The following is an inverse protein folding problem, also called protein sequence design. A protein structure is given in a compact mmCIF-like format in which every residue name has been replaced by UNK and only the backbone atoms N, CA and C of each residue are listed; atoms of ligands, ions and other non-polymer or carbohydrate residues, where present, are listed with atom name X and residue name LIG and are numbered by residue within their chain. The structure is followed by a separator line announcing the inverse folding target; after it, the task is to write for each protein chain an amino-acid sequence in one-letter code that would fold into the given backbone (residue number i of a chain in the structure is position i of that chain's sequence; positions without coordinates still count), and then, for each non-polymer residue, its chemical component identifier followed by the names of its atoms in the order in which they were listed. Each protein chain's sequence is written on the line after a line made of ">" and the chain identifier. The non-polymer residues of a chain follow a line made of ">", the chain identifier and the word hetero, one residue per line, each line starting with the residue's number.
data_IF_557205988448
#
_entry.id   IF_557205988448
#
_cell.length_a   1.000
_cell.length_b   1.000
_cell.length_c   1.000
_cell.angle_alpha   90.00
_cell.angle_beta   90.00
_cell.angle_gamma   90.00
#
_symmetry.space_group_name_H-M   'P 1'
#
loop_
_entity.id
_entity.type
_entity.pdbx_description
1 polymer ?
#
# COMPACT_ATOMS: atom_id res chain seq x y z
N UNK A 1 14.32 18.89 -1.18
CA UNK A 1 13.45 19.22 -0.41
C UNK A 1 11.94 18.48 -0.39
N UNK A 2 11.24 18.91 -1.21
CA UNK A 2 10.25 18.20 -1.82
C UNK A 2 10.33 16.46 -1.82
N UNK A 3 10.95 15.96 -2.63
CA UNK A 3 11.44 14.69 -2.81
C UNK A 3 11.75 14.14 -1.48
N UNK A 4 12.66 14.29 -0.83
CA UNK A 4 13.72 14.11 0.64
C UNK A 4 11.87 14.16 1.79
N UNK A 5 11.09 15.05 1.38
CA UNK A 5 9.88 14.88 2.57
C UNK A 5 8.97 13.34 1.91
N UNK A 6 9.36 12.70 0.93
CA UNK A 6 8.18 12.02 0.47
C UNK A 6 8.25 10.78 1.34
N UNK A 7 9.58 10.44 1.47
CA UNK A 7 9.97 9.26 2.00
C UNK A 7 9.00 9.16 3.76
N UNK A 8 9.56 9.80 4.53
CA UNK A 8 9.06 9.79 5.29
C UNK A 8 7.19 9.91 5.65
N UNK A 9 6.86 10.68 5.00
CA UNK A 9 5.34 10.47 4.30
C UNK A 9 4.82 9.41 3.94
N UNK A 10 5.39 8.33 2.89
CA UNK A 10 5.40 7.41 2.91
C UNK A 10 5.23 6.55 4.04
N UNK A 11 6.48 6.46 4.41
CA UNK A 11 6.88 5.63 6.17
C UNK A 11 5.86 5.66 6.84
N UNK A 12 5.31 7.04 7.27
CA UNK A 12 4.35 7.10 8.26
C UNK A 12 2.74 6.64 7.44
N UNK A 13 2.37 6.86 6.19
CA UNK A 13 1.16 6.23 5.63
C UNK A 13 1.02 4.55 5.70
N UNK A 14 2.65 4.18 5.87
CA UNK A 14 1.94 2.33 5.92
C UNK A 14 2.20 2.15 7.57
N UNK A 15 2.76 2.63 8.20
CA UNK A 15 2.95 2.78 10.13
C UNK A 15 1.01 2.95 10.56
N UNK A 16 0.33 3.97 9.62
CA UNK A 16 -1.04 4.24 9.90
C UNK A 16 -1.80 2.92 9.31
N UNK A 17 -1.21 2.82 8.38
CA UNK A 17 -2.01 1.49 7.47
C UNK A 17 -1.55 -0.39 8.17
N UNK A 18 -0.84 -0.11 8.95
CA UNK A 18 -0.25 -1.67 9.32
C UNK A 18 -1.38 -1.22 10.90
N UNK A 19 -0.91 -0.45 11.70
CA UNK A 19 -1.85 -0.27 13.01
C UNK A 19 -3.60 -0.14 12.46
N UNK A 20 -3.88 0.05 11.38
CA UNK A 20 -5.53 0.31 11.26
C UNK A 20 -5.53 -1.73 10.87
N UNK A 21 -4.94 -2.29 10.62
CA UNK A 21 -5.06 -3.46 10.53
C UNK A 21 -4.96 -4.36 11.28
N UNK A 22 -4.07 -4.04 12.48
CA UNK A 22 -3.79 -4.85 13.26
C UNK A 22 -4.97 -5.67 13.98
N UNK A 23 -6.24 -5.01 14.48
CA UNK A 23 -7.65 -5.94 14.84
C UNK A 23 -8.09 -6.44 13.69
N UNK A 24 -7.38 -6.48 12.20
CA UNK A 24 -8.58 -7.82 11.58
C UNK A 24 -6.97 -9.43 11.08
N UNK A 25 -5.96 -9.00 11.61
CA UNK A 25 -5.60 -10.27 11.83
C UNK A 25 -5.58 -11.28 12.70
N UNK A 26 -5.79 -10.89 13.27
CA UNK A 26 -6.53 -11.92 14.58
C UNK A 26 -7.71 -12.35 14.29
N UNK A 27 -8.71 -12.22 12.89
CA UNK A 27 -9.89 -12.57 13.12
C UNK A 27 -9.91 -12.55 11.86
N UNK A 28 -9.01 -12.95 10.54
CA UNK A 28 -8.83 -13.03 9.33
C UNK A 28 -7.49 -13.43 8.88
N UNK A 29 -6.92 -14.67 8.38
CA UNK A 29 -6.13 -15.19 7.72
C UNK A 29 -5.29 -14.96 6.62
N UNK A 30 -6.29 -14.53 5.69
CA UNK A 30 -6.49 -13.24 4.60
C UNK A 30 -5.38 -12.07 4.49
N UNK A 31 -5.62 -11.59 5.39
CA UNK A 31 -5.12 -10.37 5.88
C UNK A 31 -3.76 -10.37 6.22
N UNK A 32 -2.88 -11.69 6.51
CA UNK A 32 -1.88 -11.47 7.30
C UNK A 32 -0.96 -11.40 5.82
N UNK A 33 -0.53 -11.67 4.57
CA UNK A 33 -0.05 -11.04 3.94
C UNK A 33 0.20 -9.57 3.68
N UNK A 34 -1.63 -8.58 4.19
CA UNK A 34 -1.46 -7.71 3.20
C UNK A 34 -1.14 -6.67 4.53
N UNK A 35 -1.17 -7.30 5.92
CA UNK A 35 -0.42 -6.73 7.24
C UNK A 35 1.13 -6.72 6.82
N UNK A 36 1.78 -8.36 6.58
CA UNK A 36 3.06 -7.92 6.67
C UNK A 36 4.06 -7.41 5.51
N UNK A 37 3.23 -7.40 4.26
CA UNK A 37 3.56 -6.11 3.40
C UNK A 37 3.49 -4.83 3.52
N UNK A 38 2.57 -4.47 4.59
CA UNK A 38 2.43 -3.14 5.24
C UNK A 38 3.81 -2.96 6.40
N UNK A 39 3.99 -3.77 6.93
CA UNK A 39 4.64 -3.79 8.36
C UNK A 39 6.34 -3.82 7.53
N UNK A 40 6.73 -4.77 6.62
CA UNK A 40 7.91 -4.84 5.86
C UNK A 40 7.86 -3.24 5.21
N UNK A 41 7.58 -2.87 4.42
CA UNK A 41 7.23 -1.60 4.39
C UNK A 41 7.30 -0.40 4.62
N UNK A 42 6.78 -0.34 5.92
CA UNK A 42 6.88 1.06 6.79
C UNK A 42 8.36 0.72 7.73
N UNK A 43 9.05 -0.65 7.49
CA UNK A 43 10.65 -0.98 8.33
C UNK A 43 11.18 -0.40 7.10
N UNK A 44 11.15 -1.01 6.66
CA UNK A 44 12.12 -0.51 5.28
C UNK A 44 12.23 0.92 4.86
N UNK A 45 11.02 1.63 4.93
CA UNK A 45 11.20 2.92 4.11
C UNK A 45 11.54 3.74 5.84
N UNK A 46 11.70 3.24 7.25
CA UNK A 46 11.97 4.08 8.32
C UNK A 46 13.36 3.83 8.53
N UNK A 47 13.98 2.80 8.26
CA UNK A 47 15.30 2.36 7.93
C UNK A 47 15.96 3.93 6.60
N UNK A 48 15.36 4.49 6.46
CA UNK A 48 15.91 5.81 5.62
C UNK A 48 16.74 6.49 6.51
N UNK A 49 18.10 7.29 6.19
CA UNK A 49 18.21 8.37 7.11
C UNK A 49 17.09 9.38 7.40
N UNK A 50 15.98 9.20 7.38
CA UNK A 50 15.29 10.53 7.89
C UNK A 50 15.31 10.42 9.31
N UNK A 51 15.24 9.03 9.70
CA UNK A 51 14.69 8.70 10.83
C UNK A 51 16.11 8.04 11.93
N UNK A 52 16.84 7.12 11.39
CA UNK A 52 18.37 6.09 11.90
C UNK A 52 18.95 6.63 10.24
N UNK A 53 20.48 7.44 10.72
CA UNK A 53 21.08 7.25 10.30
C UNK A 53 22.26 6.22 9.73
N UNK A 54 22.27 6.01 8.08
CA UNK A 54 22.57 4.38 7.91
C UNK A 54 23.80 3.97 8.44
N UNK A 55 24.56 4.71 9.18
CA UNK A 55 26.37 4.58 9.78
C UNK A 55 25.74 4.57 11.51
N UNK A 56 24.57 4.74 11.92
CA UNK A 56 24.82 4.04 13.23
C UNK A 56 24.04 2.96 13.12
N UNK A 57 23.06 2.35 12.46
CA UNK A 57 22.57 1.40 12.34
C UNK A 57 24.15 0.29 12.15
N UNK A 58 24.42 0.54 11.09
CA UNK A 58 25.71 -0.07 10.29
C UNK A 58 26.45 -0.57 11.07
N UNK A 59 27.05 0.28 12.13
CA UNK A 59 28.00 0.29 13.10
C UNK A 59 27.55 -1.17 13.93
N UNK A 60 26.33 -0.85 14.43
CA UNK A 60 25.88 -2.04 15.10
C UNK A 60 26.09 -3.57 14.32
N UNK A 61 25.88 -3.39 13.08
CA UNK A 61 25.59 -4.74 12.40
C UNK A 61 27.17 -4.94 11.81
N UNK A 62 28.11 -4.49 12.37
CA UNK A 62 29.71 -4.76 12.24
C UNK A 62 30.62 -3.49 10.70
N UNK A 63 29.55 -2.53 10.75
CA UNK A 63 30.41 -1.43 9.58
C UNK A 63 30.72 -1.94 8.17
N UNK A 64 30.11 -2.80 7.78
CA UNK A 64 30.02 -3.32 6.64
C UNK A 64 28.92 -4.04 5.12
N UNK A 65 28.20 -2.44 5.36
CA UNK A 65 26.58 -2.24 4.39
C UNK A 65 26.09 -3.35 4.66
N UNK A 66 26.06 -4.25 5.72
CA UNK A 66 24.82 -5.26 5.94
C UNK A 66 23.37 -5.15 5.85
N UNK A 67 23.73 -3.69 6.43
CA UNK A 67 22.15 -2.55 6.23
C UNK A 67 21.71 -2.93 4.95
N UNK A 68 22.22 -2.38 3.90
CA UNK A 68 21.77 -2.57 2.75
C UNK A 68 21.26 -3.69 2.79
N UNK A 69 21.54 -5.07 2.74
CA UNK A 69 20.49 -6.16 2.18
C UNK A 69 19.47 -6.53 3.29
N UNK A 70 19.81 -5.99 4.45
CA UNK A 70 18.89 -6.16 5.56
C UNK A 70 17.67 -5.42 4.58
N UNK A 71 17.59 -4.13 4.65
CA UNK A 71 16.62 -3.08 3.64
C UNK A 71 16.25 -3.60 2.92
N UNK A 72 16.80 -4.37 1.76
CA UNK A 72 16.52 -4.98 0.08
C UNK A 72 15.26 -6.11 0.55
N UNK A 73 16.26 -6.74 1.38
CA UNK A 73 15.55 -8.53 1.74
C UNK A 73 13.91 -7.56 2.13
N UNK A 74 14.39 -6.74 3.42
CA UNK A 74 12.74 -6.17 3.42
C UNK A 74 11.75 -5.31 2.47
N UNK A 75 12.02 -4.85 1.51
CA UNK A 75 11.85 -4.16 0.22
C UNK A 75 11.28 -5.29 -0.48
N UNK A 76 12.20 -6.22 -1.23
CA UNK A 76 11.69 -7.23 -1.63
C UNK A 76 10.17 -8.35 -1.05
N UNK A 77 10.74 -8.52 0.30
CA UNK A 77 9.53 -8.72 1.18
C UNK A 77 8.14 -8.13 1.48
N UNK A 78 8.13 -6.74 1.58
CA UNK A 78 7.35 -5.99 0.98
C UNK A 78 6.09 -5.89 0.25
N UNK A 79 7.26 -5.87 -1.34
CA UNK A 79 6.93 -6.10 -2.45
C UNK A 79 5.59 -7.23 -2.44
N UNK A 80 6.92 -8.13 -2.61
CA UNK A 80 6.00 -9.95 -2.46
C UNK A 80 4.52 -9.96 -1.62
N UNK A 81 4.65 -9.33 -0.69
CA UNK A 81 3.93 -9.63 0.45
C UNK A 81 2.67 -8.84 -0.08
N UNK A 82 2.82 -7.68 -0.93
CA UNK A 82 1.56 -6.61 -1.65
C UNK A 82 1.52 -7.59 -2.48
N UNK A 83 1.87 -8.01 -3.44
CA UNK A 83 1.42 -8.63 -4.90
C UNK A 83 0.49 -9.92 -4.40
N UNK A 84 1.10 -10.63 -3.56
CA UNK A 84 -0.05 -11.67 -3.19
C UNK A 84 -1.58 -11.22 -2.32
N UNK A 85 -1.24 -10.40 -1.08
CA UNK A 85 -2.66 -9.71 -0.51
C UNK A 85 -3.41 -8.95 -1.75
N UNK A 86 -2.76 -8.16 -2.81
CA UNK A 86 -3.47 -7.89 -4.25
C UNK A 86 -3.74 -9.13 -4.46
N UNK A 87 -3.38 -10.35 -5.18
CA UNK A 87 -4.20 -10.67 -5.92
C UNK A 87 -4.75 -12.48 -5.23
N UNK A 88 -4.61 -12.22 -3.82
CA UNK A 88 -5.73 -12.88 -3.03
C UNK A 88 -7.02 -12.21 -2.95
N UNK A 89 -6.57 -10.29 -2.99
CA UNK A 89 -8.19 -9.81 -3.20
C UNK A 89 -8.94 -9.65 -4.51
N UNK A 90 -7.86 -9.77 -5.43
CA UNK A 90 -8.41 -10.24 -6.54
C UNK A 90 -9.45 -11.40 -7.00
N UNK A 91 -8.32 -12.23 -6.58
CA UNK A 91 -9.34 -13.78 -6.77
C UNK A 91 -10.59 -14.11 -6.16
N UNK A 92 -11.34 -14.95 -6.92
CA UNK A 92 -12.20 -15.57 -5.82
C UNK A 92 -11.76 -16.56 -5.01
N UNK A 93 -10.95 -17.33 -5.49
CA UNK A 93 -10.33 -18.80 -4.80
C UNK A 93 -9.40 -18.36 -4.46
N UNK A 94 -8.68 -19.00 -3.09
CA UNK A 94 -7.07 -19.03 -2.56
C UNK A 94 -6.09 -19.43 -3.32
N UNK A 95 -4.51 -19.23 -3.58
CA UNK A 95 -4.39 -20.21 -4.09
C UNK A 95 -3.77 -21.93 -3.02
N UNK A 96 -3.93 -22.47 -4.60
CA UNK A 96 -3.27 -24.12 -3.74
C UNK A 96 -2.02 -23.90 -2.84
N UNK A 97 -2.18 -25.07 -2.07
CA UNK A 97 -1.12 -24.86 -1.20
C UNK A 97 0.32 -24.86 -1.72
N UNK A 98 0.49 -25.95 -2.70
CA UNK A 98 1.35 -26.37 -3.92
C UNK A 98 2.10 -24.95 -4.39
N UNK A 99 1.17 -24.00 -5.01
CA UNK A 99 1.60 -22.90 -5.04
C UNK A 99 2.08 -21.84 -4.61
N UNK A 100 1.68 -21.94 -2.96
CA UNK A 100 2.37 -20.72 -1.88
C UNK A 100 3.87 -21.91 -1.76
N UNK A 101 4.12 -23.12 -1.59
CA UNK A 101 5.23 -23.66 -1.37
C UNK A 101 6.35 -23.22 -2.43
N UNK A 102 5.65 -23.13 -4.28
CA UNK A 102 6.44 -22.65 -5.21
C UNK A 102 7.24 -21.00 -4.82
N UNK A 103 6.18 -20.44 -5.34
CA UNK A 103 6.14 -19.16 -4.63
C UNK A 103 7.32 -18.93 -3.36
N UNK A 104 6.93 -19.38 -2.21
CA UNK A 104 7.81 -19.34 -1.19
C UNK A 104 9.04 -19.78 -1.26
N UNK A 105 9.66 -20.92 -2.08
CA UNK A 105 10.86 -21.31 -3.07
C UNK A 105 11.81 -20.30 -3.53
N UNK A 106 10.79 -19.73 -4.62
CA UNK A 106 11.52 -18.56 -5.57
C UNK A 106 11.96 -17.36 -4.55
N UNK A 107 11.19 -17.26 -3.54
CA UNK A 107 11.63 -15.96 -2.78
C UNK A 107 12.72 -16.39 -2.02
N UNK A 108 13.07 -17.23 -1.12
CA UNK A 108 14.10 -18.09 -0.96
C UNK A 108 15.15 -18.06 -1.06
N UNK A 109 15.30 -18.53 -3.37
CA UNK A 109 16.16 -18.66 -3.82
C UNK A 109 16.64 -17.44 -4.55
N UNK A 110 15.89 -16.13 -4.67
CA UNK A 110 15.75 -14.74 -4.54
C UNK A 110 16.91 -14.20 -3.71
N UNK A 111 16.11 -14.23 -2.49
CA UNK A 111 17.51 -14.11 -1.35
C UNK A 111 18.38 -14.41 -1.09
N UNK A 112 18.69 -15.47 -1.32
CA UNK A 112 20.01 -16.90 -1.36
C UNK A 112 20.67 -16.22 -2.42
N UNK A 113 20.64 -15.95 -3.66
CA UNK A 113 21.10 -15.78 -4.63
C UNK A 113 21.65 -13.81 -4.67
N UNK A 114 20.70 -12.89 -3.68
CA UNK A 114 21.07 -11.96 -3.55
C UNK A 114 22.37 -11.69 -2.39
N UNK A 115 21.83 -12.87 -1.21
CA UNK A 115 23.15 -12.83 -0.34
C UNK A 115 24.18 -13.30 -0.73
N UNK A 116 24.18 -14.07 -1.39
CA UNK A 116 25.38 -15.09 -1.85
C UNK A 116 26.47 -14.16 -2.61
N UNK A 117 25.31 -13.00 -3.31
CA UNK A 117 26.13 -12.10 -4.25
C UNK A 117 26.73 -10.89 -3.18
N UNK A 118 26.27 -10.43 -2.31
CA UNK A 118 26.76 -9.70 -1.37
C UNK A 118 27.75 -10.35 -0.52
N UNK A 119 28.12 -11.00 -0.30
CA UNK A 119 28.88 -11.95 0.64
C UNK A 119 30.41 -11.82 -0.46
N UNK A 120 30.39 -11.95 -1.48
CA UNK A 120 31.40 -11.78 -2.79
C UNK A 120 31.70 -9.96 -2.67
N UNK A 121 30.80 -9.60 -2.73
CA UNK A 121 31.51 -7.74 -2.39
C UNK A 121 32.46 -7.78 -1.62
N UNK A 122 33.61 -7.02 -2.06
CA UNK A 122 34.67 -6.60 -1.02
C UNK A 122 33.74 -5.34 -0.39
N UNK A 123 33.96 -5.13 0.75
CA UNK A 123 32.56 -4.62 1.08
C UNK A 123 33.51 -3.22 2.11
N UNK A 124 34.06 -2.05 1.41
CA UNK A 124 34.50 -0.92 1.81
C UNK A 124 33.52 -0.13 2.92
N UNK A 125 34.24 0.68 3.43
CA UNK A 125 33.15 1.82 4.98
C UNK A 125 31.58 1.74 4.61
N UNK A 126 30.57 1.55 5.62
CA UNK A 126 29.03 2.31 5.11
C UNK A 126 29.14 3.09 3.91
N UNK A 127 28.05 3.42 2.88
CA UNK A 127 28.13 4.30 1.87
C UNK A 127 26.47 4.03 1.68
N UNK A 128 26.21 5.31 1.55
CA UNK A 128 24.63 6.03 0.77
C UNK A 128 25.10 5.40 -0.87
N UNK A 129 25.99 5.71 -1.45
CA UNK A 129 26.46 5.44 -2.94
C UNK A 129 27.09 3.98 -2.93
N UNK A 130 26.51 3.10 -2.06
CA UNK A 130 27.21 1.35 -2.10
C UNK A 130 27.27 0.76 -3.42
N UNK A 131 26.05 0.90 -4.23
CA UNK A 131 26.18 0.36 -5.82
C UNK A 131 26.81 1.02 -6.49
N UNK A 132 26.95 2.63 -6.82
CA UNK A 132 27.64 2.75 -7.87
C UNK A 132 29.47 3.01 -7.37
N UNK A 133 29.51 2.67 -6.11
CA UNK A 133 30.87 2.97 -5.45
C UNK A 133 32.06 1.27 -6.24
N UNK A 134 30.97 0.61 -5.87
CA UNK A 134 31.53 -0.93 -6.19
C UNK A 134 31.01 -1.73 -7.67
N UNK A 135 30.27 -0.62 -8.18
CA UNK A 135 29.39 -1.12 -9.29
C UNK A 135 30.56 -2.23 -10.27
N UNK A 136 32.09 -1.73 -10.50
CA UNK A 136 32.84 -2.27 -11.25
C UNK A 136 33.47 -3.89 -10.79
N UNK A 137 32.70 -4.11 -9.57
CA UNK A 137 32.56 -5.51 -9.19
C UNK A 137 31.56 -6.37 -9.51
N UNK A 138 31.57 -7.76 -10.41
CA UNK A 138 30.69 -8.56 -11.11
C UNK A 138 29.52 -9.00 -9.80
N UNK A 139 30.22 -9.40 -8.41
CA UNK A 139 29.20 -9.56 -7.20
C UNK A 139 27.91 -8.17 -6.86
N UNK A 140 28.97 -6.85 -7.38
CA UNK A 140 27.76 -5.93 -6.77
C UNK A 140 26.47 -5.59 -8.33
N UNK A 141 27.02 -6.07 -9.85
CA UNK A 141 26.43 -6.01 -10.80
C UNK A 141 25.05 -7.05 -10.42
N UNK A 142 25.45 -8.20 -10.26
CA UNK A 142 24.69 -9.12 -9.76
C UNK A 142 23.58 -9.06 -8.63
N UNK A 143 24.17 -8.43 -7.44
CA UNK A 143 23.17 -8.18 -6.20
C UNK A 143 21.98 -7.26 -6.63
N UNK A 144 23.00 -5.86 -7.39
CA UNK A 144 21.58 -4.97 -7.72
C UNK A 144 20.69 -5.44 -8.67
N UNK A 145 21.41 -6.07 -9.90
CA UNK A 145 20.56 -6.53 -10.87
C UNK A 145 19.58 -7.60 -10.82
N UNK A 146 19.87 -8.11 -9.64
CA UNK A 146 18.46 -9.43 -9.40
C UNK A 146 17.64 -8.61 -8.37
N UNK A 147 17.92 -7.87 -7.32
CA UNK A 147 16.76 -6.91 -7.30
C UNK A 147 15.87 -6.68 -7.62
N UNK A 148 16.93 -5.46 -8.59
CA UNK A 148 15.74 -4.48 -8.81
C UNK A 148 15.14 -5.37 -10.15
N UNK A 149 15.48 -6.33 -10.78
CA UNK A 149 14.82 -6.91 -11.76
C UNK A 149 13.43 -7.77 -11.06
N UNK A 150 13.85 -8.24 -10.00
CA UNK A 150 12.61 -8.90 -9.13
C UNK A 150 11.67 -7.86 -8.46
N UNK A 151 11.85 -6.89 -8.17
CA UNK A 151 11.34 -5.30 -8.12
C UNK A 151 10.60 -5.18 -9.39
N UNK A 152 10.95 -5.15 -10.44
CA UNK A 152 10.53 -5.00 -11.78
C UNK A 152 9.40 -5.83 -12.12
N UNK A 153 9.54 -7.27 -11.92
CA UNK A 153 8.72 -8.89 -12.13
C UNK A 153 7.65 -8.38 -11.56
N UNK A 154 7.93 -8.02 -9.89
CA UNK A 154 6.58 -7.89 -9.09
C UNK A 154 5.49 -6.73 -9.06
N UNK A 155 6.47 -5.35 -9.53
CA UNK A 155 5.70 -4.16 -9.55
C UNK A 155 4.92 -4.51 -11.15
N UNK A 156 5.79 -4.90 -12.30
CA UNK A 156 4.51 -5.07 -13.40
C UNK A 156 3.55 -6.16 -13.33
N UNK A 157 3.55 -7.56 -12.84
CA UNK A 157 2.67 -8.49 -12.20
C UNK A 157 1.67 -7.73 -11.72
N UNK A 158 2.06 -6.67 -10.68
CA UNK A 158 1.03 -6.31 -10.11
C UNK A 158 -0.24 -5.36 -10.81
N UNK A 159 0.53 -4.33 -11.96
CA UNK A 159 0.24 -3.68 -12.47
C UNK A 159 -0.73 -4.23 -13.60
N UNK A 160 0.03 -5.54 -14.05
CA UNK A 160 -0.84 -5.77 -15.36
C UNK A 160 -2.09 -6.85 -14.34
N UNK A 161 -2.27 -7.20 -13.22
CA UNK A 161 -3.33 -8.32 -13.17
C UNK A 161 -4.33 -6.90 -12.10
N UNK A 162 -4.03 -5.87 -11.74
CA UNK A 162 -4.87 -4.68 -11.27
C UNK A 162 -5.28 -4.32 -12.60
N UNK A 163 -4.50 -3.94 -13.42
CA UNK A 163 -5.29 -3.48 -15.01
C UNK A 163 -6.46 -4.35 -15.60
N UNK A 164 -6.16 -6.00 -15.22
CA UNK A 164 -7.39 -6.55 -15.90
C UNK A 164 -8.21 -6.87 -14.98
N UNK A 165 -7.88 -7.14 -13.45
CA UNK A 165 -9.48 -6.13 -12.48
C UNK A 165 -10.19 -5.69 -13.17
N UNK A 166 -9.25 -4.42 -13.39
CA UNK A 166 -10.02 -2.88 -13.46
C UNK A 166 -11.08 -3.00 -14.56
N UNK A 167 -10.43 -3.92 -15.37
CA UNK A 167 -11.52 -4.03 -17.10
C UNK A 167 -12.44 -5.06 -16.23
N UNK A 168 -12.60 -6.49 -15.49
CA UNK A 168 -13.46 -7.14 -15.28
C UNK A 168 -14.72 -6.56 -14.57
N UNK A 169 -14.00 -5.56 -12.85
CA UNK A 169 -14.47 -5.50 -12.55
C UNK A 169 -15.46 -3.58 -12.25
N UNK A 170 -16.00 -3.61 -13.37
CA UNK A 170 -15.98 -2.29 -14.12
C UNK A 170 -17.55 -1.69 -13.05
N UNK A 171 -18.12 -2.30 -12.23
CA UNK A 171 -19.08 -2.19 -11.08
C UNK A 171 -18.84 -1.76 -10.15
N UNK A 172 -17.79 -1.96 -9.27
CA UNK A 172 -16.76 -1.56 -8.06
C UNK A 172 -16.64 0.09 -8.03
N UNK A 173 -17.14 0.25 -6.70
CA UNK A 173 -17.75 1.70 -6.14
C UNK A 173 -16.41 2.54 -6.52
N UNK A 174 -16.89 4.06 -7.00
CA UNK A 174 -16.28 4.87 -7.77
C UNK A 174 -14.48 4.81 -6.52
N UNK A 175 -14.74 4.89 -5.40
CA UNK A 175 -13.62 4.90 -4.11
C UNK A 175 -12.12 3.59 -4.91
N UNK A 176 -12.88 2.43 -4.60
CA UNK A 176 -11.90 1.42 -5.18
C UNK A 176 -11.52 1.22 -6.67
N UNK A 177 -12.05 2.25 -7.60
CA UNK A 177 -11.50 2.13 -8.97
C UNK A 177 -10.37 3.53 -8.64
N UNK A 178 -10.53 4.33 -7.74
CA UNK A 178 -9.51 5.20 -7.56
C UNK A 178 -8.43 4.89 -6.94
N UNK A 179 -8.80 3.90 -6.16
CA UNK A 179 -7.80 3.66 -5.02
C UNK A 179 -6.81 2.24 -5.85
N UNK A 180 -7.54 1.66 -7.01
CA UNK A 180 -6.79 0.35 -7.64
C UNK A 180 -6.20 1.20 -8.84
N UNK A 181 -6.30 2.40 -9.35
CA UNK A 181 -5.96 2.70 -10.20
C UNK A 181 -4.50 3.81 -9.86
N UNK A 182 -4.35 4.09 -8.11
CA UNK A 182 -3.43 4.63 -7.82
C UNK A 182 -2.59 3.41 -7.80
N UNK A 183 -2.92 2.44 -6.99
CA UNK A 183 -1.69 1.33 -7.08
C UNK A 183 -1.25 0.97 -8.42
N UNK A 184 -2.21 0.81 -8.99
CA UNK A 184 -1.32 0.40 -10.83
C UNK A 184 -0.39 1.42 -11.34
N UNK A 185 -0.73 2.68 -11.52
CA UNK A 185 0.15 3.72 -11.91
C UNK A 185 1.26 3.94 -11.07
N UNK A 186 0.88 3.62 -10.00
CA UNK A 186 2.26 3.55 -8.57
C UNK A 186 3.16 2.44 -9.01
N UNK A 187 3.16 1.21 -8.82
CA UNK A 187 3.55 0.13 -9.40
C UNK A 187 4.28 0.23 -11.11
N UNK A 188 3.21 0.39 -12.00
CA UNK A 188 3.93 0.73 -13.11
C UNK A 188 5.16 1.51 -13.36
N UNK A 189 4.85 2.45 -12.75
CA UNK A 189 6.33 3.66 -12.49
C UNK A 189 7.27 2.79 -11.74
N UNK A 190 7.07 2.56 -11.02
CA UNK A 190 8.32 1.73 -9.87
C UNK A 190 8.98 0.27 -10.82
N UNK A 191 7.62 -0.13 -11.92
CA UNK A 191 8.71 -1.16 -12.58
C UNK A 191 9.52 -1.07 -13.47
N UNK A 192 9.11 0.40 -14.06
CA UNK A 192 9.58 1.13 -15.35
C UNK A 192 11.05 1.45 -14.69
N UNK A 193 10.68 2.07 -13.37
CA UNK A 193 11.99 2.75 -12.70
C UNK A 193 13.11 1.65 -12.89
N UNK A 194 12.45 0.57 -12.13
CA UNK A 194 13.32 -0.63 -11.75
C UNK A 194 14.37 -1.24 -13.42
N UNK A 195 13.53 -1.14 -14.38
CA UNK A 195 14.31 -1.75 -15.63
C UNK A 195 15.36 -0.66 -15.99
N UNK A 196 15.15 0.55 -15.98
CA UNK A 196 15.88 1.88 -15.73
C UNK A 196 17.34 1.67 -15.18
N UNK A 197 17.19 1.04 -13.96
CA UNK A 197 18.19 1.05 -13.40
C UNK A 197 19.02 -0.32 -13.66
N UNK A 198 18.35 -1.45 -13.96
CA UNK A 198 19.18 -2.26 -14.53
C UNK A 198 19.84 -2.48 -15.64
N UNK A 199 19.48 -1.38 -16.69
CA UNK A 199 20.15 -0.97 -17.79
C UNK A 199 21.12 0.33 -17.50
N UNK A 200 20.95 1.21 -16.44
CA UNK A 200 21.96 1.81 -15.70
C UNK A 200 23.31 1.01 -15.08
N UNK A 201 22.98 0.00 -14.37
CA UNK A 201 24.10 -1.33 -13.44
C UNK A 201 24.83 -1.73 -14.55
N UNK A 202 24.18 -2.15 -16.04
CA UNK A 202 24.89 -2.65 -16.72
C UNK A 202 25.59 -2.31 -17.75
N UNK A 203 24.82 -0.65 -17.93
CA UNK A 203 25.99 0.51 -18.66
C UNK A 203 27.26 0.50 -18.31
N UNK A 204 26.84 0.87 -16.94
CA UNK A 204 28.33 1.50 -16.19
C UNK A 204 28.93 0.28 -15.83
N UNK A 205 28.61 -0.69 -15.65
CA UNK A 205 29.68 -1.78 -15.23
C UNK A 205 30.49 -2.57 -16.64
N UNK A 206 29.80 -2.76 -17.68
CA UNK A 206 30.50 -2.61 -18.81
C UNK A 206 31.11 -1.66 -19.89
N UNK A 207 31.19 -0.51 -19.25
CA UNK A 207 31.77 0.61 -19.70
C UNK A 207 30.83 0.98 -21.57
N UNK A 208 30.27 0.13 -21.69
CA UNK A 208 29.34 -0.36 -23.01
C UNK A 208 28.37 0.99 -23.72
N UNK A 209 28.56 2.38 -23.26
CA UNK A 209 27.43 3.12 -23.47
C UNK A 209 27.66 4.50 -23.70
N UNK A 210 26.94 5.69 -24.00
CA UNK A 210 27.80 6.83 -24.11
C UNK A 210 27.39 7.36 -22.86
N UNK A 211 28.22 8.06 -22.07
CA UNK A 211 28.11 9.05 -21.03
C UNK A 211 26.66 9.73 -20.83
N UNK A 212 26.15 10.24 -21.67
CA UNK A 212 24.84 10.63 -21.87
C UNK A 212 23.61 9.34 -21.42
N UNK A 213 23.75 8.47 -21.82
CA UNK A 213 22.91 7.82 -21.79
C UNK A 213 23.00 6.94 -20.02
N UNK A 214 24.24 6.64 -19.44
CA UNK A 214 24.40 6.62 -18.21
C UNK A 214 24.13 7.66 -17.19
N UNK A 215 24.39 9.17 -17.79
CA UNK A 215 23.74 10.55 -16.40
C UNK A 215 21.98 10.37 -17.34
N UNK A 216 21.74 10.13 -17.93
CA UNK A 216 19.78 10.64 -18.18
C UNK A 216 19.07 9.11 -17.46
N UNK A 217 19.99 7.76 -17.55
CA UNK A 217 19.42 6.64 -17.01
C UNK A 217 19.21 6.59 -15.14
N UNK A 218 20.24 7.06 -14.70
CA UNK A 218 20.94 7.32 -13.48
C UNK A 218 19.78 8.60 -12.59
N UNK A 219 19.84 9.35 -13.80
CA UNK A 219 19.18 10.52 -13.17
C UNK A 219 16.80 10.18 -13.68
N UNK A 220 17.03 9.74 -14.18
CA UNK A 220 15.29 8.88 -14.62
C UNK A 220 15.16 8.19 -13.31
N UNK A 221 15.56 7.22 -12.17
CA UNK A 221 15.33 6.15 -11.54
C UNK A 221 14.62 7.20 -10.45
N UNK A 222 15.13 7.98 -9.46
CA UNK A 222 14.63 8.87 -8.57
C UNK A 222 12.95 9.21 -8.84
N UNK A 223 12.95 10.07 -9.85
CA UNK A 223 11.92 10.99 -10.29
C UNK A 223 10.80 9.48 -10.61
N UNK A 224 11.43 8.10 -11.22
CA UNK A 224 9.93 7.42 -11.22
C UNK A 224 9.83 6.52 -10.44
N UNK A 225 11.09 6.46 -8.99
CA UNK A 225 10.23 5.38 -8.43
C UNK A 225 9.89 5.92 -7.28
N UNK A 226 10.19 7.05 -7.10
CA UNK A 226 9.59 7.69 -5.85
C UNK A 226 8.38 8.25 -5.83
N UNK A 227 7.62 9.07 -6.59
CA UNK A 227 6.58 9.13 -7.08
C UNK A 227 5.57 7.62 -6.98
N UNK A 228 6.11 6.43 -7.43
CA UNK A 228 5.35 6.15 -7.78
C UNK A 228 4.80 5.18 -6.73
N UNK A 229 6.19 5.06 -5.85
CA UNK A 229 5.91 4.22 -4.40
C UNK A 229 4.87 5.55 -3.87
N UNK A 230 4.89 6.77 -3.91
CA UNK A 230 3.87 7.49 -3.11
C UNK A 230 2.19 7.26 -3.54
N UNK A 231 2.15 7.19 -5.17
CA UNK A 231 0.95 7.15 -5.35
C UNK A 231 0.36 5.49 -5.51
N UNK A 232 1.08 4.67 -4.46
CA UNK A 232 1.14 2.81 -4.23
C UNK A 232 0.98 3.24 -3.42
N UNK A 233 1.09 4.01 -2.37
CA UNK A 233 1.23 4.11 -0.59
C UNK A 233 -0.30 4.78 -0.76
N UNK A 234 -0.49 6.13 -1.53
CA UNK A 234 -1.91 6.37 -1.30
C UNK A 234 -3.06 5.62 -1.69
N UNK A 235 -2.82 4.72 -2.96
CA UNK A 235 -3.90 4.00 -3.43
C UNK A 235 -4.15 2.81 -2.38
N UNK A 236 -2.97 2.13 -1.51
CA UNK A 236 -2.70 1.31 -0.38
C UNK A 236 -3.95 1.83 0.87
N UNK A 237 -3.68 3.14 1.55
CA UNK A 237 -4.18 3.86 2.56
C UNK A 237 -5.86 4.20 1.91
N UNK A 238 -6.06 4.71 1.02
CA UNK A 238 -7.56 4.50 0.41
C UNK A 238 -8.41 3.25 0.74
N UNK A 239 -7.91 1.95 0.14
CA UNK A 239 -8.38 0.59 0.22
C UNK A 239 -8.23 0.68 2.07
N UNK A 240 -7.56 0.99 2.69
CA UNK A 240 -7.21 0.69 4.28
C UNK A 240 -8.14 1.26 4.75
N UNK A 241 -8.49 2.64 4.43
CA UNK A 241 -9.31 3.87 4.98
C UNK A 241 -10.69 3.09 5.03
N UNK A 242 -11.12 3.26 3.45
CA UNK A 242 -12.12 2.62 2.88
C UNK A 242 -12.68 1.07 3.90
N UNK A 243 -12.17 0.14 4.02
CA UNK A 243 -12.27 -0.85 4.61
C UNK A 243 -12.84 -0.43 6.41
N UNK A 244 -11.87 0.63 7.13
CA UNK A 244 -11.90 0.45 8.32
C UNK A 244 -13.25 1.53 8.45
N UNK A 245 -13.63 2.64 7.54
CA UNK A 245 -14.98 3.02 7.62
C UNK A 245 -16.06 2.46 7.49
N UNK A 246 -16.03 1.39 6.60
CA UNK A 246 -17.20 0.42 6.54
C UNK A 246 -16.90 -0.49 7.93
N UNK A 247 -16.28 -0.82 8.41
CA UNK A 247 -16.34 -1.56 9.68
C UNK A 247 -16.70 -0.60 10.89
N UNK A 248 -16.55 0.65 10.56
CA UNK A 248 -17.02 1.43 12.35
C UNK A 248 -18.12 1.58 11.97
N UNK A 249 -19.05 1.38 11.22
CA UNK A 249 -20.53 2.03 10.29
C UNK A 249 -20.43 3.62 10.55
N UNK A 250 -19.00 4.39 10.05
CA UNK A 250 -18.83 5.40 10.33
C UNK A 250 -20.01 6.21 9.32
N UNK A 251 -20.24 5.95 8.33
CA UNK A 251 -21.47 6.20 7.48
C UNK A 251 -23.02 5.68 7.88
N UNK A 252 -23.19 4.77 8.73
CA UNK A 252 -24.76 4.55 9.09
C UNK A 252 -24.45 5.51 10.09
N UNK A 253 -23.07 5.36 11.48
CA UNK A 253 -23.46 6.63 12.34
C UNK A 253 -23.61 8.12 12.15
N UNK A 254 -22.79 8.51 10.62
CA UNK A 254 -23.20 9.91 10.14
C UNK A 254 -24.73 10.28 9.87
N UNK A 255 -25.66 8.82 9.13
CA UNK A 255 -27.11 9.19 8.26
C UNK A 255 -28.00 9.11 10.03
N UNK A 256 -27.40 8.31 11.02
CA UNK A 256 -28.17 8.19 12.10
C UNK A 256 -28.03 9.41 12.93
N UNK A 257 -27.01 10.37 12.93
CA UNK A 257 -26.38 11.53 13.70
C UNK A 257 -27.58 12.19 13.47
N UNK A 258 -26.89 12.54 11.82
CA UNK A 258 -27.90 13.77 10.80
C UNK A 258 -29.19 13.41 10.56
N UNK A 259 -29.42 12.67 11.01
CA UNK A 259 -31.14 11.85 10.89
C UNK A 259 -31.75 12.35 12.43
N UNK A 260 -31.45 12.10 13.77
CA UNK A 260 -31.17 12.67 14.72
C UNK A 260 -31.10 13.87 15.44
N UNK A 261 -30.09 14.33 14.45
CA UNK A 261 -29.85 15.94 14.34
C UNK A 261 -31.24 16.61 14.14
N UNK A 262 -31.93 16.04 12.42
CA UNK A 262 -32.70 16.76 11.89
C UNK A 262 -34.01 16.97 12.76
N UNK A 263 -34.25 15.84 13.53
CA UNK A 263 -35.31 15.94 14.25
C UNK A 263 -35.44 16.69 15.33
N UNK A 264 -34.64 16.63 16.13
CA UNK A 264 -34.25 17.51 17.40
C UNK A 264 -33.73 18.96 17.22
N UNK A 265 -33.63 19.47 15.89
CA UNK A 265 -32.71 20.78 16.04
C UNK A 265 -31.59 21.08 16.69
N UNK A 266 -31.07 19.88 17.01
CA UNK A 266 -29.96 20.04 17.85
C UNK A 266 -28.56 19.16 17.33
N UNK A 267 -27.57 19.82 16.22
CA UNK A 267 -26.98 18.65 15.93
C UNK A 267 -25.80 18.10 16.68
N UNK A 268 -25.30 18.44 17.92
CA UNK A 268 -24.56 18.14 18.74
C UNK A 268 -25.02 16.77 19.41
N UNK A 269 -26.51 16.73 19.87
CA UNK A 269 -27.44 15.57 20.89
C UNK A 269 -27.31 14.48 19.42
N UNK A 270 -27.60 14.38 18.08
CA UNK A 270 -27.97 13.71 17.23
C UNK A 270 -25.96 13.12 17.12
N UNK A 271 -25.41 13.55 16.99
CA UNK A 271 -24.00 13.19 16.83
C UNK A 271 -23.52 12.16 18.14
N UNK A 272 -23.60 12.76 19.41
CA UNK A 272 -23.57 12.26 20.74
C UNK A 272 -24.22 10.52 20.81
N UNK A 273 -25.59 10.93 20.05
CA UNK A 273 -26.16 9.56 20.17
C UNK A 273 -25.76 8.61 19.36
N UNK A 274 -25.64 8.90 17.66
CA UNK A 274 -24.88 8.11 17.10
C UNK A 274 -23.54 7.75 16.89
N UNK A 275 -22.44 8.34 17.67
CA UNK A 275 -21.36 7.76 18.11
C UNK A 275 -21.34 6.99 19.36
N UNK A 276 -22.28 7.02 20.06
CA UNK A 276 -22.79 5.96 21.56
C UNK A 276 -23.48 4.98 21.17
N UNK A 277 -24.31 4.55 19.90
CA UNK A 277 -24.67 3.54 19.53
C UNK A 277 -23.91 2.14 19.40
N UNK A 278 -24.34 1.39 20.17
CA UNK A 278 -23.75 -0.19 19.90
C UNK A 278 -24.14 -0.82 18.64
N UNK A 279 -25.54 -0.70 18.29
CA UNK A 279 -25.63 -1.26 16.81
C UNK A 279 -26.44 -0.27 15.66
N UNK A 280 -25.41 0.81 15.44
CA UNK A 280 -25.52 2.00 14.21
C UNK A 280 -26.67 1.48 13.27
N UNK A 281 -26.74 0.15 12.85
CA UNK A 281 -27.37 -0.51 11.82
C UNK A 281 -28.58 -0.57 11.92
N UNK A 282 -28.73 -0.65 13.03
CA UNK A 282 -30.49 -1.01 14.02
C UNK A 282 -30.93 0.13 14.52
N UNK A 283 -30.08 1.20 14.73
CA UNK A 283 -30.37 2.42 15.25
C UNK A 283 -31.13 3.30 13.94
N UNK A 284 -30.21 3.18 13.16
CA UNK A 284 -30.23 3.77 11.95
C UNK A 284 -32.10 3.45 11.23
N UNK A 285 -32.06 2.43 10.97
CA UNK A 285 -33.70 1.70 10.64
C UNK A 285 -34.23 2.20 11.56
N UNK A 286 -34.42 2.17 12.64
CA UNK A 286 -35.42 2.18 13.81
C UNK A 286 -35.51 3.87 13.21
N UNK A 287 -34.33 4.36 13.69
CA UNK A 287 -34.56 6.06 13.28
C UNK A 287 -35.56 6.51 11.96
N UNK A 288 -34.97 5.83 11.12
CA UNK A 288 -35.91 5.38 9.72
C UNK A 288 -37.39 5.85 10.08
N UNK A 289 -37.61 4.55 10.62
CA UNK A 289 -39.02 4.35 10.58
C UNK A 289 -40.08 4.87 11.53
N UNK A 290 -39.02 5.79 12.45
CA UNK A 290 -39.78 6.91 13.63
C UNK A 290 -39.72 8.09 12.28
N UNK A 291 -39.27 8.24 11.73
CA UNK A 291 -39.31 9.58 10.34
C UNK A 291 -40.07 9.70 9.48
N UNK A 292 -40.36 8.07 9.22
CA UNK A 292 -41.04 8.11 8.05
C UNK A 292 -42.91 8.12 9.13
N UNK A 293 -43.44 7.31 10.14
CA UNK A 293 -44.06 7.78 11.09
C UNK A 293 -44.98 9.35 11.20
N UNK A 294 -43.87 9.89 11.81
CA UNK A 294 -43.66 11.09 11.91
C UNK A 294 -44.21 11.86 10.72
N UNK A 295 -44.13 11.90 9.55
CA UNK A 295 -44.29 12.75 8.25
C UNK A 295 -45.65 11.84 8.02
N UNK A 296 -46.07 10.81 8.20
CA UNK A 296 -47.24 10.08 8.12
C UNK A 296 -48.19 10.92 8.93
N UNK A 297 -47.89 11.30 10.00
CA UNK A 297 -48.83 11.87 11.03
C UNK A 297 -48.96 13.60 10.97
N UNK A 298 -48.31 14.11 9.80
CA UNK A 298 -48.16 15.38 9.70
C UNK A 298 -47.47 16.05 10.55
N UNK A 299 -47.07 15.39 11.13
CA UNK A 299 -46.08 15.74 12.59
C UNK A 299 -45.22 16.93 12.04
N UNK A 300 -44.37 16.27 10.81
CA UNK A 300 -43.20 17.27 10.34
C UNK A 300 -43.55 17.40 8.69
N UNK A 301 -42.95 18.37 8.07
CA UNK A 301 -43.33 18.74 6.74
C UNK A 301 -42.09 17.82 6.17
N UNK A 302 -43.02 17.44 4.66
CA UNK A 302 -41.93 17.22 3.77
C UNK A 302 -41.15 17.55 3.39
N UNK A 303 -39.51 16.86 3.40
CA UNK A 303 -38.27 17.99 3.31
C UNK A 303 -37.48 16.82 1.81
N UNK A 304 -37.46 17.26 0.87
CA UNK A 304 -36.85 16.90 -0.42
C UNK A 304 -35.63 16.42 0.31
N UNK A 305 -34.53 17.12 0.85
CA UNK A 305 -33.62 16.29 1.10
C UNK A 305 -33.27 15.09 1.81
N UNK A 306 -34.49 14.36 2.73
CA UNK A 306 -34.73 13.73 3.68
C UNK A 306 -35.02 12.22 2.26
N UNK A 307 -35.86 12.63 1.80
CA UNK A 307 -36.23 11.63 0.58
C UNK A 307 -35.39 10.97 0.05
N UNK A 308 -34.44 11.56 -0.20
CA UNK A 308 -32.90 11.46 -1.19
C UNK A 308 -32.13 10.53 -0.16
N UNK A 309 -32.05 10.72 1.08
CA UNK A 309 -31.61 10.33 2.36
C UNK A 309 -32.41 8.61 2.46
N UNK A 310 -33.26 8.48 2.59
CA UNK A 310 -34.52 7.76 2.99
C UNK A 310 -34.18 6.70 1.34
N UNK A 311 -34.21 7.23 0.16
CA UNK A 311 -34.02 5.94 -0.71
C UNK A 311 -32.65 5.45 -0.70
N UNK A 312 -31.56 6.57 -0.12
CA UNK A 312 -29.74 6.02 -0.21
C UNK A 312 -29.67 4.77 1.11
N UNK A 313 -30.95 5.21 2.49
CA UNK A 313 -30.67 4.31 3.08
C UNK A 313 -31.43 3.00 2.82
N UNK A 314 -32.57 2.90 2.04
CA UNK A 314 -33.35 1.54 1.83
C UNK A 314 -32.93 0.56 0.32
N UNK A 315 -32.25 1.63 -0.37
CA UNK A 315 -31.14 0.91 -0.69
C UNK A 315 -30.13 0.43 -0.34
N UNK A 316 -29.65 0.26 0.83
CA UNK A 316 -28.61 -0.46 1.34
C UNK A 316 -29.67 -1.28 2.75
N UNK A 317 -29.79 -1.24 2.12
CA UNK A 317 -31.09 -2.38 3.62
C UNK A 317 -32.21 -3.14 2.59
N UNK A 318 -32.34 -2.46 1.09
CA UNK A 318 -32.87 -3.63 0.22
C UNK A 318 -32.47 -4.48 -0.34
N UNK A 319 -31.07 -5.35 -0.38
CA UNK A 319 -29.87 -5.79 -1.00
C UNK A 319 -29.73 -7.11 -0.10
#
# INVERSE_FOLDING_TARGET
>A
MLIDLLKPCAALVLFAITVLRLPVIFHRARSHAAWLGTLLGALALSINPVFITEHEVDAVLGGHNWFHLVRNVLVLGAMWSLRVALLEALQANPWPRQQRRVEAMIAAMIIGLMTFSFWGIDKAVTSMAFIPEHIDQLPTLLYGTVYMAVAAGLMLDISWRVLGGLREKRRRHARVRVALSLVCAGALSMGIASVIECLYMAADHFHATDSRFITVTHAAFGPLYLPGAGLMAAGLFVLAASAALRRWHLGDRYHLGRLVAERQGRLRHGLAVATCSPRPRQDLYKAMIAAYDAESRGDIPPCPRRDKMMKAVEARFGS
#
